data_IF_636088233744
#
_entry.id   IF_636088233744
#
_cell.length_a   1.000
_cell.length_b   1.000
_cell.length_c   1.000
_cell.angle_alpha   90.00
_cell.angle_beta   90.00
_cell.angle_gamma   90.00
#
_symmetry.space_group_name_H-M   'P 1'
#
loop_
_entity.id
_entity.type
_entity.pdbx_description
1 polymer ?
#
# COMPACT_ATOMS: atom_id res chain seq x y z
N UNK A 1 -11.97 -31.35 -7.51
CA UNK A 1 -12.44 -30.16 -6.56
C UNK A 1 -11.73 -29.29 -6.02
N UNK A 2 -11.82 -27.82 -6.43
CA UNK A 2 -11.51 -26.92 -5.65
C UNK A 2 -11.10 -26.58 -4.05
N UNK A 3 -10.35 -26.69 -3.36
CA UNK A 3 -10.83 -26.33 -2.14
C UNK A 3 -10.25 -25.32 -1.63
N UNK A 4 -10.66 -23.96 -2.40
CA UNK A 4 -10.00 -22.93 -1.96
C UNK A 4 -10.94 -22.07 -1.37
N UNK A 5 -10.56 -21.46 -0.04
CA UNK A 5 -11.29 -20.16 0.54
C UNK A 5 -11.42 -19.04 -0.09
N UNK A 6 -12.49 -18.23 -0.22
CA UNK A 6 -12.30 -17.02 -0.50
C UNK A 6 -11.65 -16.19 0.11
N UNK A 7 -10.64 -15.15 -0.72
CA UNK A 7 -10.48 -14.12 0.00
C UNK A 7 -11.21 -13.01 0.84
N UNK A 8 -10.36 -12.59 1.82
CA UNK A 8 -10.73 -11.55 2.92
C UNK A 8 -11.10 -10.47 2.32
N UNK A 9 -12.42 -10.32 2.55
CA UNK A 9 -13.39 -9.22 1.76
C UNK A 9 -13.91 -10.11 0.36
N UNK A 10 -14.27 -11.30 0.19
CA UNK A 10 -14.58 -11.68 -0.93
C UNK A 10 -13.76 -11.72 -2.66
N UNK A 11 -12.71 -10.87 -2.39
CA UNK A 11 -12.24 -10.79 -3.63
C UNK A 11 -10.56 -10.46 -3.52
N UNK A 12 -9.56 -11.01 -4.23
CA UNK A 12 -7.95 -10.87 -4.44
C UNK A 12 -8.26 -9.29 -4.61
N UNK A 13 -7.40 -8.41 -4.30
CA UNK A 13 -7.19 -7.31 -4.41
C UNK A 13 -5.32 -7.10 -4.67
N UNK A 14 -4.98 -7.79 -6.14
CA UNK A 14 -3.77 -7.30 -6.51
C UNK A 14 -3.43 -6.35 -7.19
N UNK A 15 -2.56 -5.58 -6.54
CA UNK A 15 -2.14 -3.99 -7.09
C UNK A 15 -0.72 -4.26 -8.47
N UNK A 16 -0.47 -5.06 -8.56
CA UNK A 16 0.63 -4.97 -9.36
C UNK A 16 0.61 -4.91 -10.88
N UNK A 17 0.95 -3.59 -11.43
CA UNK A 17 0.48 -4.02 -12.74
C UNK A 17 1.09 -4.89 -13.64
N UNK A 18 -0.21 -4.86 -14.65
CA UNK A 18 0.54 -5.57 -16.24
C UNK A 18 1.72 -4.84 -16.50
N UNK A 19 2.27 -5.47 -17.79
CA UNK A 19 3.69 -5.06 -18.30
C UNK A 19 2.97 -3.59 -19.15
N UNK A 20 3.01 -3.39 -20.01
CA UNK A 20 2.50 -2.01 -20.21
C UNK A 20 2.15 -1.03 -19.65
N UNK A 21 1.14 -1.22 -18.55
CA UNK A 21 0.99 -0.12 -17.34
C UNK A 21 2.23 -0.08 -16.93
N UNK A 22 2.88 -1.49 -16.01
CA UNK A 22 4.35 -0.98 -15.44
C UNK A 22 4.94 -0.22 -16.15
N UNK A 23 5.77 -0.07 -17.35
CA UNK A 23 6.44 0.87 -18.15
C UNK A 23 6.12 2.28 -17.80
N UNK A 24 4.90 2.58 -18.01
CA UNK A 24 4.05 3.91 -18.31
C UNK A 24 4.10 4.56 -16.48
N UNK A 25 4.26 3.37 -14.97
CA UNK A 25 4.18 3.48 -14.06
C UNK A 25 5.80 4.16 -13.82
N UNK A 26 6.79 3.41 -14.13
CA UNK A 26 7.58 3.61 -14.10
C UNK A 26 8.47 5.00 -14.80
N UNK A 27 8.03 5.64 -16.18
CA UNK A 27 8.29 6.96 -16.61
C UNK A 27 7.64 7.65 -15.49
N UNK A 28 6.83 7.89 -14.97
CA UNK A 28 5.78 8.85 -13.89
C UNK A 28 6.54 8.17 -12.90
N UNK A 29 7.04 7.32 -12.20
CA UNK A 29 7.49 7.37 -11.10
C UNK A 29 9.31 8.03 -11.16
N UNK A 30 10.03 8.42 -12.60
CA UNK A 30 11.00 8.87 -12.61
C UNK A 30 10.83 10.74 -12.15
N UNK A 31 9.87 11.22 -12.13
CA UNK A 31 9.80 12.70 -12.04
C UNK A 31 8.86 12.65 -10.17
N UNK A 32 8.85 11.79 -9.87
CA UNK A 32 7.94 11.82 -8.41
C UNK A 32 8.75 12.04 -7.24
N UNK A 33 8.61 12.66 -6.49
CA UNK A 33 9.72 12.75 -5.27
C UNK A 33 9.31 11.10 -4.56
N UNK A 34 10.10 10.76 -4.16
CA UNK A 34 10.96 9.26 -3.91
C UNK A 34 11.03 8.97 -2.08
N UNK A 35 10.40 7.97 -1.69
CA UNK A 35 10.77 7.72 0.06
C UNK A 35 11.13 6.35 0.01
N UNK A 36 12.47 6.37 0.61
CA UNK A 36 13.25 5.01 1.12
C UNK A 36 12.33 4.38 1.85
N UNK A 37 12.22 3.09 1.98
CA UNK A 37 11.22 2.23 2.59
C UNK A 37 11.83 1.35 3.76
N UNK A 38 11.66 1.35 5.09
CA UNK A 38 12.12 0.45 5.49
C UNK A 38 11.91 -1.08 5.23
N UNK A 39 12.87 -2.10 6.21
CA UNK A 39 12.19 -3.42 6.00
C UNK A 39 11.03 -3.79 5.63
N UNK A 40 10.50 -3.12 7.40
CA UNK A 40 8.68 -3.49 7.54
C UNK A 40 8.13 -3.17 6.06
N UNK A 41 8.33 -1.88 6.10
CA UNK A 41 7.22 -1.35 5.20
C UNK A 41 7.29 -1.72 3.48
N UNK A 42 8.10 -2.25 3.39
CA UNK A 42 8.47 -2.87 1.99
C UNK A 42 8.07 -4.74 1.98
N UNK A 43 8.06 -4.86 3.33
CA UNK A 43 6.85 -6.32 3.62
C UNK A 43 5.53 -6.03 3.01
N UNK A 44 4.95 -5.54 3.98
CA UNK A 44 3.89 -4.76 3.94
C UNK A 44 3.18 -4.19 2.45
N UNK A 45 4.28 -3.49 1.90
CA UNK A 45 4.25 -2.91 0.40
C UNK A 45 4.08 -4.70 -0.57
N UNK A 46 4.35 -5.37 -0.25
CA UNK A 46 4.29 -6.52 -1.22
C UNK A 46 3.20 -7.41 -0.44
N UNK A 47 2.64 -7.19 0.27
CA UNK A 47 1.38 -8.08 0.77
C UNK A 47 0.69 -7.73 0.02
N UNK A 48 0.22 -6.20 0.00
CA UNK A 48 -0.47 -4.52 -0.56
C UNK A 48 -0.71 -5.27 -2.21
N UNK A 49 0.84 -5.10 -2.24
CA UNK A 49 1.24 -5.66 -4.21
C UNK A 49 0.79 -7.05 -4.56
N UNK A 50 0.53 -8.00 -4.18
CA UNK A 50 0.27 -9.39 -4.40
C UNK A 50 -0.82 -10.14 -3.77
N UNK A 51 -1.52 -9.04 -2.89
CA UNK A 51 -2.95 -9.39 -2.28
C UNK A 51 -3.28 -9.87 -1.30
N UNK A 52 -2.17 -10.27 -0.51
CA UNK A 52 -1.71 -10.98 1.06
C UNK A 52 -2.99 -9.70 1.87
N UNK A 53 -2.69 -8.68 1.54
CA UNK A 53 -3.87 -7.54 2.33
C UNK A 53 -4.68 -7.60 1.67
N UNK A 54 -5.73 -8.24 0.85
CA UNK A 54 -6.93 -8.06 0.59
C UNK A 54 -8.24 -7.88 2.00
N UNK A 55 -8.76 -6.80 2.07
CA UNK A 55 -9.17 -6.33 0.78
C UNK A 55 -8.64 -4.75 0.65
N UNK A 56 -7.65 -4.19 1.54
CA UNK A 56 -6.62 -3.32 1.40
C UNK A 56 -6.44 -2.85 -0.26
N UNK A 57 -6.50 -1.90 -0.39
CA UNK A 57 -6.32 -1.26 -1.75
C UNK A 57 -5.24 -0.21 -2.08
N UNK A 58 -4.06 0.00 -0.70
CA UNK A 58 -2.85 0.98 -0.10
C UNK A 58 -3.08 0.38 1.38
N UNK A 59 -1.75 1.42 1.40
CA UNK A 59 -1.94 1.72 3.39
C UNK A 59 -3.27 2.35 3.37
N UNK A 60 -3.53 2.47 5.07
CA UNK A 60 -4.75 2.95 5.75
C UNK A 60 -5.15 4.23 5.51
N UNK A 61 -5.89 5.12 5.30
CA UNK A 61 -6.47 6.15 4.88
C UNK A 61 -6.73 6.50 6.75
N UNK A 62 -7.16 8.14 7.04
CA UNK A 62 -6.96 8.20 8.91
C UNK A 62 -8.20 7.58 8.91
N UNK A 63 -9.52 7.00 8.21
CA UNK A 63 -10.31 6.61 8.41
C UNK A 63 -10.36 5.25 8.91
N UNK A 64 -10.26 4.54 8.09
CA UNK A 64 -9.88 3.20 8.53
C UNK A 64 -8.51 3.26 9.60
N UNK A 65 -7.55 3.99 9.70
CA UNK A 65 -6.91 3.49 10.82
C UNK A 65 -7.47 4.14 12.19
N UNK A 66 -7.99 4.97 12.24
CA UNK A 66 -8.70 5.38 13.79
C UNK A 66 -10.27 4.10 13.93
N UNK A 67 -10.66 3.81 12.83
CA UNK A 67 -11.72 2.31 13.12
C UNK A 67 -10.74 1.42 13.55
N UNK A 68 -9.74 0.48 12.98
CA UNK A 68 -9.06 -0.29 13.22
C UNK A 68 -8.09 -0.36 14.86
N UNK A 69 -8.18 1.12 15.03
CA UNK A 69 -7.68 0.64 16.38
C UNK A 69 -8.68 1.28 17.34
N UNK A 70 -9.70 1.80 17.16
CA UNK A 70 -10.80 1.53 18.13
C UNK A 70 -11.86 0.22 17.99
N UNK A 71 -12.20 -0.64 16.88
CA UNK A 71 -13.06 -1.70 16.67
C UNK A 71 -12.28 -2.77 16.18
N UNK A 72 -11.13 -3.23 15.84
CA UNK A 72 -10.24 -4.01 15.20
C UNK A 72 -11.06 -4.24 13.79
N UNK A 73 -11.82 -2.76 13.22
CA UNK A 73 -12.44 -3.44 11.54
C UNK A 73 -11.88 -1.91 11.22
N UNK A 74 -11.89 -2.20 9.37
CA UNK A 74 -12.14 -1.13 8.89
C UNK A 74 -13.31 -0.22 8.92
N UNK A 75 -13.21 1.01 8.07
CA UNK A 75 -14.58 1.29 7.97
C UNK A 75 -15.86 0.97 7.23
N UNK A 76 -15.12 -0.11 6.51
CA UNK A 76 -16.35 -0.85 6.12
C UNK A 76 -17.40 -1.89 7.09
N UNK A 77 -16.62 -2.26 8.12
CA UNK A 77 -16.98 -3.16 9.25
C UNK A 77 -15.93 -4.48 9.09
N UNK A 78 -15.10 -5.12 7.84
CA UNK A 78 -14.67 -6.07 8.00
C UNK A 78 -13.63 -6.38 9.10
N UNK A 79 -13.43 -6.97 9.43
CA UNK A 79 -12.12 -7.44 10.74
C UNK A 79 -10.81 -7.14 10.37
N UNK A 80 -10.29 -6.42 10.80
CA UNK A 80 -8.29 -5.64 10.34
C UNK A 80 -8.08 -5.22 12.06
N UNK A 81 -7.22 -6.15 12.58
CA UNK A 81 -6.95 -6.17 13.66
C UNK A 81 -5.44 -5.36 13.66
N UNK A 82 -4.80 -4.82 12.78
CA UNK A 82 -3.76 -4.54 12.74
C UNK A 82 -3.68 -3.13 11.56
N UNK A 83 -3.29 -2.14 12.16
CA UNK A 83 -2.82 -1.06 11.65
C UNK A 83 -1.76 -1.05 10.21
N UNK A 84 -2.03 -1.05 9.21
CA UNK A 84 -0.73 -1.31 7.73
C UNK A 84 -0.91 0.53 7.03
N UNK A 85 0.10 1.00 7.76
CA UNK A 85 0.82 2.71 7.51
C UNK A 85 1.79 2.61 6.99
N UNK A 86 2.40 3.97 6.16
CA UNK A 86 3.03 4.46 5.48
C UNK A 86 3.60 5.29 6.27
N UNK A 87 4.69 5.62 7.45
CA UNK A 87 4.88 6.67 8.08
C UNK A 87 6.53 7.41 7.17
N UNK A 88 6.28 8.25 7.14
CA UNK A 88 7.22 8.95 6.04
C UNK A 88 8.33 10.21 7.01
N UNK A 89 9.61 10.48 6.64
CA UNK A 89 10.19 11.24 7.34
C UNK A 89 9.39 13.22 7.35
N UNK A 90 9.08 13.64 8.91
CA UNK A 90 8.60 14.99 8.87
C UNK A 90 9.21 15.36 8.08
N UNK A 91 10.26 15.67 7.38
CA UNK A 91 10.98 16.87 6.25
C UNK A 91 11.10 16.36 5.43
N UNK A 92 10.01 15.03 4.68
CA UNK A 92 9.87 14.58 3.43
C UNK A 92 7.59 15.20 3.65
N UNK A 93 7.15 15.31 4.85
CA UNK A 93 5.66 14.83 5.21
C UNK A 93 5.73 16.46 5.09
N UNK A 94 6.36 17.38 4.88
CA UNK A 94 6.27 19.17 5.89
C UNK A 94 5.69 19.15 3.51
N UNK A 95 6.37 19.09 3.00
CA UNK A 95 6.28 19.08 1.42
C UNK A 95 5.51 18.19 0.34
N UNK A 96 4.37 17.09 1.14
CA UNK A 96 3.34 16.65 0.92
C UNK A 96 1.90 17.24 1.28
N UNK A 97 1.20 17.30 -0.04
CA UNK A 97 -0.46 17.54 -0.42
C UNK A 97 -0.85 16.92 -0.42
N UNK A 98 -2.42 16.57 0.08
CA UNK A 98 -3.26 15.28 0.08
C UNK A 98 -3.15 15.23 -1.82
N UNK A 99 -3.34 14.22 -2.27
CA UNK A 99 -3.53 13.81 -3.87
C UNK A 99 -1.70 13.86 -4.43
N UNK A 100 -0.55 14.45 -3.53
CA UNK A 100 0.35 14.17 -3.92
C UNK A 100 0.78 12.78 -4.66
N UNK A 101 1.62 12.66 -5.32
CA UNK A 101 2.62 10.99 -5.55
C UNK A 101 3.74 10.99 -4.70
N UNK A 102 4.30 9.47 -4.71
CA UNK A 102 5.24 9.28 -3.73
C UNK A 102 6.10 7.51 -4.40
N UNK A 103 7.27 7.61 -5.12
CA UNK A 103 7.45 6.52 -5.69
C UNK A 103 8.60 5.71 -4.45
N UNK A 104 7.58 5.19 -4.09
CA UNK A 104 8.14 3.86 -3.23
C UNK A 104 9.54 3.06 -3.24
N UNK A 105 10.70 3.30 -2.97
CA UNK A 105 12.02 3.12 -3.03
C UNK A 105 12.50 1.68 -1.82
N UNK A 106 12.78 0.73 -2.73
CA UNK A 106 13.41 -0.29 -1.75
C UNK A 106 15.03 0.67 -1.30
N UNK A 107 15.79 0.18 -0.37
CA UNK A 107 17.47 0.18 -0.04
C UNK A 107 18.34 0.89 -0.69
N UNK A 108 17.86 -0.25 -2.32
CA UNK A 108 18.61 -0.49 -3.31
C UNK A 108 18.28 0.96 -4.25
N UNK A 109 17.27 1.24 -4.11
CA UNK A 109 17.07 2.48 -4.40
C UNK A 109 16.32 2.44 -5.70
N UNK A 110 15.74 0.61 -5.95
CA UNK A 110 14.63 0.13 -6.67
C UNK A 110 13.08 0.78 -6.13
N UNK A 111 12.30 1.24 -7.37
CA UNK A 111 11.18 1.85 -7.51
C UNK A 111 10.11 0.56 -7.46
N UNK A 112 9.44 -0.02 -6.26
CA UNK A 112 8.51 -0.99 -6.92
C UNK A 112 6.75 -0.03 -6.97
N UNK A 113 6.56 0.94 -6.62
CA UNK A 113 5.49 1.75 -6.53
C UNK A 113 5.86 3.19 -6.77
N UNK A 114 4.70 4.13 -8.17
CA UNK A 114 4.52 5.38 -7.88
C UNK A 114 3.58 6.00 -7.57
#
# INVERSE_FOLDING_TARGET
MEFTILPHGGTLCRLLAGAERAERLKEEARATRAVMLSPRQLSDLDLLLNGGFSPLRGFLGRADYESVLDTMRLESGLLWPIPVTLDVPDALAEGLDAGARLALQDPEGFTHAP
#
